data_IF_257121833534
#
_entry.id   IF_257121833534
#
_cell.length_a   1.000
_cell.length_b   1.000
_cell.length_c   1.000
_cell.angle_alpha   90.00
_cell.angle_beta   90.00
_cell.angle_gamma   90.00
#
_symmetry.space_group_name_H-M   'P 1'
#
loop_
_entity.id
_entity.type
_entity.pdbx_description
1 polymer ?
#
# COMPACT_ATOMS: atom_id res chain seq x y z
N UNK A 1 47.24 -40.49 38.05
CA UNK A 1 46.32 -39.27 37.12
C UNK A 1 46.15 -39.51 36.02
N UNK A 2 46.88 -40.34 34.91
CA UNK A 2 46.28 -40.59 33.34
C UNK A 2 44.86 -41.54 33.11
N UNK A 3 43.87 -41.83 34.22
CA UNK A 3 42.60 -42.49 33.65
C UNK A 3 41.51 -41.50 33.63
N UNK A 4 41.79 -40.69 34.10
CA UNK A 4 40.40 -39.31 34.09
C UNK A 4 40.60 -39.07 32.58
N UNK A 5 41.47 -38.63 32.08
CA UNK A 5 41.73 -37.90 30.72
C UNK A 5 41.70 -38.53 29.74
N UNK A 6 41.81 -39.81 29.99
CA UNK A 6 41.24 -40.96 28.76
C UNK A 6 39.66 -40.75 28.51
N UNK A 7 39.11 -41.11 29.30
CA UNK A 7 37.65 -41.02 29.21
C UNK A 7 36.71 -39.76 28.30
N UNK A 8 37.30 -38.56 28.82
CA UNK A 8 37.04 -36.94 28.22
C UNK A 8 37.12 -36.72 26.49
N UNK A 9 38.13 -37.88 26.58
CA UNK A 9 38.59 -37.91 24.60
C UNK A 9 37.93 -38.80 24.41
N UNK A 10 37.13 -40.06 24.53
CA UNK A 10 37.05 -40.39 24.00
C UNK A 10 35.26 -39.99 24.02
N UNK A 11 34.97 -39.20 25.18
CA UNK A 11 33.41 -38.65 25.14
C UNK A 11 33.46 -37.49 23.84
N UNK A 12 34.66 -36.73 23.74
CA UNK A 12 34.36 -35.65 22.73
C UNK A 12 34.90 -36.54 21.33
N UNK A 13 35.29 -37.41 21.41
CA UNK A 13 35.51 -38.02 19.95
C UNK A 13 34.07 -38.49 18.87
N UNK A 14 33.11 -39.19 19.96
CA UNK A 14 31.96 -39.58 20.05
C UNK A 14 30.79 -38.25 19.59
N UNK A 15 31.08 -36.96 20.30
CA UNK A 15 30.14 -35.85 20.20
C UNK A 15 30.16 -35.42 18.57
N UNK A 16 31.86 -35.31 18.04
CA UNK A 16 32.56 -35.52 16.97
C UNK A 16 31.81 -36.34 15.98
N UNK A 17 31.56 -37.15 15.96
CA UNK A 17 30.27 -37.98 14.63
C UNK A 17 28.99 -37.81 15.09
N UNK A 18 28.34 -36.93 16.06
CA UNK A 18 26.87 -36.35 15.50
C UNK A 18 26.49 -35.24 15.01
N UNK A 19 28.27 -34.39 14.36
CA UNK A 19 27.75 -33.48 13.24
C UNK A 19 28.17 -33.21 12.24
N UNK A 20 27.90 -34.42 11.61
CA UNK A 20 27.55 -34.98 10.30
C UNK A 20 26.15 -34.03 9.62
N UNK A 21 26.51 -33.49 9.12
CA UNK A 21 25.65 -32.65 7.48
C UNK A 21 24.16 -32.67 7.97
N UNK A 22 24.17 -31.54 9.41
CA UNK A 22 23.07 -30.75 9.40
C UNK A 22 23.45 -29.99 8.35
N UNK A 23 23.09 -29.28 6.95
CA UNK A 23 23.26 -28.03 6.92
C UNK A 23 23.21 -26.93 7.57
N UNK A 24 24.00 -26.17 7.78
CA UNK A 24 24.28 -25.12 9.06
C UNK A 24 24.06 -24.45 7.87
N UNK A 25 23.01 -23.72 7.25
CA UNK A 25 22.92 -22.71 6.15
C UNK A 25 23.69 -21.68 6.29
N UNK A 26 25.02 -21.93 5.96
CA UNK A 26 25.69 -20.25 5.79
C UNK A 26 24.67 -19.23 5.13
N UNK A 27 24.17 -18.58 5.71
CA UNK A 27 23.40 -17.48 5.33
C UNK A 27 24.91 -16.15 4.50
N UNK A 28 25.20 -15.96 3.74
CA UNK A 28 26.37 -15.33 3.38
C UNK A 28 24.89 -14.18 3.11
N UNK A 29 24.58 -13.20 3.45
CA UNK A 29 24.07 -12.18 3.60
C UNK A 29 22.83 -12.01 4.06
N UNK A 30 22.57 -11.17 4.92
CA UNK A 30 21.58 -11.14 5.92
C UNK A 30 20.19 -10.04 5.47
N UNK A 31 20.74 -9.88 4.19
CA UNK A 31 19.49 -9.07 3.48
C UNK A 31 18.14 -10.10 2.49
N UNK A 32 17.47 -10.01 2.48
CA UNK A 32 16.55 -10.59 2.05
C UNK A 32 15.36 -9.73 1.09
N UNK A 33 14.98 -10.30 -0.40
CA UNK A 33 14.75 -9.19 -1.23
C UNK A 33 13.12 -10.30 -1.14
N UNK A 34 11.93 -9.35 -0.78
CA UNK A 34 10.43 -9.44 -0.94
C UNK A 34 10.34 -9.12 -2.43
N UNK A 35 9.57 -10.13 -3.13
CA UNK A 35 9.23 -10.06 -4.88
C UNK A 35 7.62 -9.96 -4.49
N UNK A 36 6.90 -9.10 -4.94
CA UNK A 36 5.73 -8.82 -4.96
C UNK A 36 5.08 -9.26 -5.78
N UNK A 37 3.26 -9.42 -5.84
CA UNK A 37 2.01 -9.67 -7.08
C UNK A 37 1.44 -8.12 -7.37
N UNK A 38 0.99 -8.03 -8.37
CA UNK A 38 -0.02 -6.72 -8.60
C UNK A 38 -1.00 -6.93 -7.40
N UNK A 39 -1.52 -7.24 -6.20
CA UNK A 39 -1.95 -7.28 -5.05
C UNK A 39 -1.27 -7.30 -3.90
N UNK A 40 -0.24 -7.21 -3.82
CA UNK A 40 1.44 -7.36 -3.07
C UNK A 40 1.11 -8.50 -2.22
N UNK A 41 0.90 -9.33 -2.90
CA UNK A 41 1.23 -10.96 -1.88
C UNK A 41 2.81 -11.35 -2.23
N UNK A 42 3.24 -11.74 -1.27
CA UNK A 42 4.83 -12.13 -1.49
C UNK A 42 4.90 -13.38 -2.73
N UNK A 43 5.63 -13.34 -3.38
CA UNK A 43 5.38 -14.69 -4.69
C UNK A 43 6.90 -15.08 -4.57
N UNK A 44 8.14 -14.47 -4.71
CA UNK A 44 9.76 -15.06 -3.75
C UNK A 44 10.32 -13.75 -3.29
N UNK A 45 11.14 -15.02 -2.96
CA UNK A 45 12.35 -14.15 -1.65
C UNK A 45 13.01 -14.66 -2.34
N UNK A 46 14.27 -13.99 -2.46
CA UNK A 46 15.51 -13.92 -2.98
C UNK A 46 16.36 -13.28 -2.03
N UNK A 47 18.26 -13.99 -2.09
CA UNK A 47 19.33 -13.76 -1.11
C UNK A 47 19.78 -12.19 -1.70
N UNK A 48 20.85 -11.94 -1.37
CA UNK A 48 22.07 -10.72 -1.66
C UNK A 48 22.49 -11.29 -3.31
N UNK A 49 22.64 -12.27 -3.44
CA UNK A 49 23.16 -12.90 -4.79
C UNK A 49 22.68 -13.36 -5.39
N UNK A 50 20.83 -13.71 -5.26
CA UNK A 50 19.99 -13.40 -6.46
C UNK A 50 19.48 -14.88 -6.55
N UNK A 51 20.02 -15.70 -5.40
CA UNK A 51 19.50 -17.38 -5.55
C UNK A 51 17.91 -17.11 -4.60
N UNK A 52 17.12 -17.87 -5.22
CA UNK A 52 15.60 -18.14 -4.54
C UNK A 52 15.51 -18.95 -3.18
N UNK A 53 15.55 -18.43 -2.35
CA UNK A 53 15.26 -18.35 -0.86
C UNK A 53 13.73 -19.21 -0.83
N UNK A 54 12.55 -18.51 -1.11
CA UNK A 54 11.77 -19.17 -1.03
C UNK A 54 10.87 -18.91 -1.81
N UNK A 55 10.15 -19.30 -2.78
CA UNK A 55 8.57 -19.50 -3.73
C UNK A 55 7.57 -19.57 -2.46
N UNK A 56 6.52 -18.71 -2.96
CA UNK A 56 5.31 -18.46 -2.49
C UNK A 56 4.28 -18.54 -3.78
N UNK A 57 2.97 -19.33 -3.48
CA UNK A 57 1.66 -19.14 -4.40
C UNK A 57 0.80 -19.07 -4.40
N UNK A 58 -0.73 -18.50 -4.42
CA UNK A 58 -1.74 -18.40 -3.86
C UNK A 58 -3.11 -18.96 -4.83
N UNK A 59 -3.99 -19.05 -4.23
CA UNK A 59 -5.32 -19.15 -5.33
C UNK A 59 -5.74 -17.66 -5.43
N UNK A 60 -6.94 -18.03 -6.51
CA UNK A 60 -7.47 -16.51 -6.71
C UNK A 60 -7.85 -15.72 -5.00
N UNK A 61 -8.48 -16.66 -3.99
CA UNK A 61 -9.05 -16.24 -2.45
C UNK A 61 -7.51 -16.49 -1.99
N UNK A 62 -6.14 -16.53 -1.88
CA UNK A 62 -5.16 -16.58 -1.26
C UNK A 62 -4.53 -17.87 0.05
N UNK A 63 -5.68 -19.37 -1.02
CA UNK A 63 -5.05 -20.64 -0.27
C UNK A 63 -3.56 -20.28 -0.89
N UNK A 64 -2.79 -20.47 -0.09
CA UNK A 64 -1.37 -20.79 -0.08
C UNK A 64 -1.41 -22.89 -0.75
N UNK A 65 -0.60 -22.74 -1.97
CA UNK A 65 -0.58 -23.59 -2.80
C UNK A 65 0.72 -24.76 -2.75
N UNK A 66 0.63 -25.67 -2.40
CA UNK A 66 1.95 -26.69 -2.26
C UNK A 66 2.41 -26.90 -3.09
N UNK A 67 2.78 -26.35 -4.75
CA UNK A 67 4.01 -26.75 -5.50
C UNK A 67 3.65 -25.43 -6.34
N UNK A 68 4.73 -25.20 -7.15
CA UNK A 68 4.66 -24.11 -8.31
C UNK A 68 4.05 -24.14 -9.65
N UNK A 69 3.54 -23.09 -10.21
CA UNK A 69 2.61 -23.65 -11.79
C UNK A 69 3.30 -24.29 -12.82
N UNK A 70 4.36 -24.76 -12.27
CA UNK A 70 5.33 -25.59 -13.30
C UNK A 70 5.14 -27.11 -12.16
N UNK A 71 4.85 -27.80 -13.43
CA UNK A 71 4.11 -28.95 -12.75
C UNK A 71 5.20 -30.11 -12.66
N UNK A 72 6.35 -29.82 -12.38
CA UNK A 72 7.23 -30.87 -11.36
C UNK A 72 8.36 -30.34 -10.71
N UNK A 73 8.26 -29.26 -9.83
CA UNK A 73 8.89 -28.55 -9.08
C UNK A 73 8.46 -28.16 -7.83
N UNK A 74 8.42 -29.46 -6.63
CA UNK A 74 7.84 -28.82 -4.91
C UNK A 74 8.37 -27.10 -5.09
N UNK A 75 7.63 -26.62 -4.38
CA UNK A 75 7.59 -25.10 -3.77
C UNK A 75 9.14 -25.40 -2.47
N UNK A 76 9.93 -24.92 -2.49
CA UNK A 76 10.16 -24.95 -1.31
C UNK A 76 9.97 -24.27 0.38
N UNK A 77 10.29 -25.66 0.80
CA UNK A 77 9.32 -25.45 2.30
C UNK A 77 9.20 -24.09 2.82
N UNK A 78 8.53 -23.86 3.26
CA UNK A 78 7.73 -22.18 3.78
C UNK A 78 8.56 -22.58 5.14
N UNK A 79 10.05 -21.45 5.26
CA UNK A 79 10.11 -21.37 6.28
C UNK A 79 10.15 -20.39 7.19
N UNK A 80 8.91 -20.69 8.30
CA UNK A 80 8.53 -19.79 9.08
C UNK A 80 9.30 -18.91 10.09
N UNK A 81 10.33 -18.99 9.89
CA UNK A 81 11.61 -17.96 10.14
C UNK A 81 11.96 -16.77 9.46
N UNK A 82 11.46 -17.10 8.37
CA UNK A 82 11.90 -15.63 6.80
C UNK A 82 10.81 -14.88 7.15
N UNK A 83 9.68 -15.34 6.83
CA UNK A 83 8.36 -14.38 6.85
C UNK A 83 7.13 -14.97 7.11
N UNK A 84 6.46 -14.39 8.84
CA UNK A 84 4.97 -14.95 8.93
C UNK A 84 4.09 -14.42 7.31
N UNK A 85 4.57 -13.34 6.64
CA UNK A 85 3.75 -12.63 5.58
C UNK A 85 3.26 -13.29 4.42
N UNK A 86 1.93 -13.07 3.85
CA UNK A 86 1.99 -13.97 2.29
C UNK A 86 1.04 -12.84 1.85
N UNK A 87 -0.46 -13.37 1.31
CA UNK A 87 -1.38 -12.73 0.86
C UNK A 87 -1.85 -11.69 0.92
N UNK A 88 -1.40 -10.45 0.02
CA UNK A 88 -1.85 -8.98 0.25
C UNK A 88 -0.73 -8.62 1.59
N UNK A 89 0.33 -9.13 1.71
CA UNK A 89 1.35 -8.89 2.48
C UNK A 89 0.54 -9.32 3.83
N UNK A 90 -0.57 -9.94 4.35
CA UNK A 90 -0.99 -10.29 5.71
C UNK A 90 -0.08 -11.29 6.36
N UNK A 91 -0.39 -11.55 7.78
CA UNK A 91 -0.11 -12.69 8.52
C UNK A 91 -0.73 -13.97 8.10
N UNK A 92 -0.48 -14.82 7.70
CA UNK A 92 -0.39 -16.24 7.86
C UNK A 92 -0.70 -17.11 9.14
N UNK A 93 -1.64 -18.10 9.36
CA UNK A 93 -1.48 -18.58 10.79
C UNK A 93 -1.37 -20.07 10.13
N UNK A 94 -0.66 -20.41 9.32
CA UNK A 94 -0.44 -21.50 8.71
C UNK A 94 -0.65 -22.85 9.02
N UNK A 95 -0.56 -23.12 10.81
CA UNK A 95 -1.07 -24.34 11.75
C UNK A 95 -2.79 -24.30 11.03
N UNK A 96 -3.48 -23.17 10.92
CA UNK A 96 -4.90 -23.50 11.20
C UNK A 96 -5.40 -22.90 9.67
N UNK A 97 -4.58 -22.35 8.53
CA UNK A 97 -4.65 -21.93 7.48
C UNK A 97 -5.29 -20.88 7.08
N UNK A 98 -5.58 -19.78 8.29
CA UNK A 98 -6.32 -18.73 8.10
C UNK A 98 -5.01 -17.44 8.29
N UNK A 99 -5.73 -16.47 7.43
CA UNK A 99 -4.98 -15.34 7.21
C UNK A 99 -5.49 -13.97 8.21
N UNK A 100 -4.60 -13.75 8.99
CA UNK A 100 -4.79 -12.36 10.06
C UNK A 100 -4.69 -11.08 8.99
N UNK A 101 -5.90 -10.73 8.59
CA UNK A 101 -5.99 -9.29 8.08
C UNK A 101 -5.94 -8.12 9.27
N UNK A 102 -5.61 -7.91 9.69
CA UNK A 102 -5.24 -7.04 11.04
C UNK A 102 -6.82 -7.02 11.95
N UNK A 103 -7.54 -6.54 10.77
CA UNK A 103 -8.91 -6.31 12.26
C UNK A 103 -10.06 -7.44 11.82
N UNK A 104 -9.77 -8.58 11.28
CA UNK A 104 -10.48 -10.21 10.91
C UNK A 104 -9.54 -10.75 10.54
N UNK A 105 -9.99 -11.91 10.98
CA UNK A 105 -9.39 -13.58 10.28
C UNK A 105 -10.30 -14.25 9.13
N UNK A 106 -9.45 -14.22 8.19
CA UNK A 106 -10.01 -14.67 7.08
C UNK A 106 -9.91 -16.06 6.94
N UNK A 107 -10.66 -17.05 6.49
CA UNK A 107 -10.56 -18.19 5.96
C UNK A 107 -10.32 -18.06 4.49
N UNK A 108 -9.38 -18.45 3.81
CA UNK A 108 -8.85 -18.79 2.04
C UNK A 108 -9.71 -19.97 1.49
N UNK A 109 -9.77 -20.47 2.68
CA UNK A 109 -10.42 -22.41 2.13
C UNK A 109 -11.73 -21.97 1.32
N UNK A 110 -12.67 -20.65 2.02
CA UNK A 110 -14.37 -20.88 1.83
C UNK A 110 -13.88 -19.42 1.19
N UNK A 111 -13.09 -18.31 1.39
CA UNK A 111 -12.99 -17.19 0.36
C UNK A 111 -13.74 -16.53 1.61
N UNK A 112 -13.78 -16.26 2.52
CA UNK A 112 -14.93 -15.68 3.67
C UNK A 112 -13.63 -15.32 4.80
N UNK A 113 -14.31 -14.44 5.62
CA UNK A 113 -13.99 -13.88 6.78
C UNK A 113 -14.49 -14.77 8.25
N UNK A 114 -14.53 -14.78 8.94
CA UNK A 114 -14.98 -16.00 10.27
C UNK A 114 -15.68 -15.30 11.23
N UNK A 115 -15.11 -13.55 10.69
CA UNK A 115 -16.41 -12.75 12.11
C UNK A 115 -17.18 -12.01 11.00
N UNK A 116 -18.12 -11.20 10.96
CA UNK A 116 -19.01 -10.31 10.11
C UNK A 116 -18.14 -8.90 10.73
N UNK A 117 -18.37 -8.57 9.51
CA UNK A 117 -17.85 -6.58 9.30
C UNK A 117 -19.31 -6.04 10.07
N UNK A 118 -18.30 -5.15 11.23
CA UNK A 118 -19.34 -4.06 11.90
C UNK A 118 -19.89 -3.16 10.87
N UNK A 119 -19.85 -2.97 9.78
CA UNK A 119 -19.98 -2.03 8.66
C UNK A 119 -20.04 -2.65 7.24
N UNK A 120 -21.80 -1.78 6.62
CA UNK A 120 -22.11 -1.90 5.72
C UNK A 120 -21.77 -0.89 5.22
N UNK A 121 -20.92 -1.19 3.89
CA UNK A 121 -20.12 -0.53 3.09
C UNK A 121 -21.11 0.26 1.98
N UNK A 122 -21.96 -0.32 1.44
CA UNK A 122 -22.98 0.00 0.84
C UNK A 122 -24.30 -0.30 1.18
N UNK A 123 -25.52 0.37 1.54
CA UNK A 123 -26.79 0.34 2.00
C UNK A 123 -27.38 -0.20 0.20
N UNK A 124 -27.06 0.67 -0.52
CA UNK A 124 -27.83 0.36 -1.60
C UNK A 124 -27.19 -0.68 -2.61
N UNK A 125 -26.27 -1.27 -2.21
CA UNK A 125 -25.81 -2.71 -2.81
C UNK A 125 -26.36 -3.71 -2.39
N UNK A 126 -27.05 -4.80 -2.50
CA UNK A 126 -27.61 -5.90 -1.91
C UNK A 126 -26.84 -6.77 -1.85
N UNK A 127 -25.88 -7.00 -3.05
CA UNK A 127 -24.06 -7.58 -2.19
C UNK A 127 -23.48 -7.29 -1.03
N UNK A 128 -23.77 -6.16 -0.32
CA UNK A 128 -23.12 -5.35 0.67
C UNK A 128 -23.67 -6.02 1.59
N UNK A 129 -24.75 -6.52 1.78
CA UNK A 129 -25.16 -7.01 3.28
C UNK A 129 -24.54 -8.63 3.47
N UNK A 130 -23.79 -9.31 2.55
CA UNK A 130 -23.07 -10.42 3.08
C UNK A 130 -21.91 -9.96 3.62
N UNK A 131 -21.95 -9.97 4.84
CA UNK A 131 -20.87 -9.30 6.29
C UNK A 131 -19.76 -10.36 6.06
N UNK A 132 -19.89 -11.16 5.56
CA UNK A 132 -18.66 -12.09 5.19
C UNK A 132 -18.02 -12.35 3.98
N UNK A 133 -18.03 -11.60 3.37
CA UNK A 133 -17.91 -11.61 1.49
C UNK A 133 -16.50 -10.75 1.64
N UNK A 134 -15.32 -11.30 0.96
CA UNK A 134 -14.30 -10.76 0.62
C UNK A 134 -14.09 -10.24 -0.24
N UNK A 135 -13.74 -8.65 -0.59
CA UNK A 135 -13.90 -7.91 -1.30
C UNK A 135 -14.93 -8.02 -2.72
N UNK A 136 -15.74 -8.04 -2.20
CA UNK A 136 -17.30 -8.20 -2.81
C UNK A 136 -16.97 -9.59 -3.93
N UNK A 137 -16.66 -10.54 -3.25
CA UNK A 137 -15.90 -11.56 -3.93
C UNK A 137 -15.43 -11.31 -5.39
N UNK A 138 -14.42 -10.13 -5.42
CA UNK A 138 -13.48 -10.06 -6.45
C UNK A 138 -11.79 -9.53 -5.98
N UNK A 139 -11.14 -10.93 -5.69
CA UNK A 139 -9.67 -10.70 -5.02
C UNK A 139 -8.76 -10.55 -5.97
N UNK A 140 -9.03 -10.82 -7.23
CA UNK A 140 -8.02 -10.63 -8.15
C UNK A 140 -7.62 -8.72 -8.40
N UNK A 141 -9.23 -8.22 -8.03
CA UNK A 141 -9.50 -6.77 -8.59
C UNK A 141 -9.16 -5.65 -7.56
N UNK A 142 -9.54 -6.64 -6.38
CA UNK A 142 -9.46 -5.39 -4.66
C UNK A 142 -8.79 -6.52 -3.89
N UNK A 143 -8.27 -5.57 -2.85
CA UNK A 143 -7.40 -5.85 -1.68
C UNK A 143 -8.60 -5.15 -0.43
N UNK A 144 -7.94 -5.86 1.12
CA UNK A 144 -8.64 -5.20 1.76
C UNK A 144 -7.12 -5.12 3.09
N UNK A 145 -6.59 -3.88 2.95
CA UNK A 145 -5.53 -3.47 3.58
C UNK A 145 -5.64 -3.81 4.96
N UNK A 146 -6.78 -3.18 5.59
CA UNK A 146 -7.13 -3.16 7.39
C UNK A 146 -7.85 -4.27 7.92
N UNK A 147 -8.30 -4.81 7.04
CA UNK A 147 -9.52 -6.38 6.92
C UNK A 147 -10.93 -5.59 7.21
N UNK A 148 -10.76 -4.27 6.63
CA UNK A 148 -12.09 -3.45 6.77
C UNK A 148 -12.16 -2.43 5.86
N UNK A 149 -12.52 -2.79 4.55
CA UNK A 149 -12.90 -2.29 3.09
C UNK A 149 -13.00 -0.95 3.05
N UNK A 150 -13.84 -0.44 4.30
CA UNK A 150 -14.49 1.05 4.36
C UNK A 150 -13.60 2.25 4.56
N UNK A 151 -12.05 1.93 5.08
CA UNK A 151 -11.74 3.05 5.26
C UNK A 151 -10.58 3.33 4.05
N UNK A 152 -10.78 2.51 3.20
CA UNK A 152 -10.11 3.02 1.39
C UNK A 152 -11.06 3.33 0.69
N UNK A 153 -12.40 3.58 0.82
CA UNK A 153 -13.49 3.95 -0.08
C UNK A 153 -13.75 5.45 0.32
N UNK A 154 -13.93 5.48 2.11
CA UNK A 154 -13.90 6.54 3.03
C UNK A 154 -12.92 7.90 2.21
N UNK A 155 -11.48 7.35 2.90
CA UNK A 155 -10.10 7.81 2.20
C UNK A 155 -10.60 8.60 0.43
N UNK A 156 -11.06 7.72 -0.08
CA UNK A 156 -10.93 8.08 -1.55
C UNK A 156 -11.81 8.97 -2.07
N UNK A 157 -13.22 9.10 -1.62
CA UNK A 157 -14.22 9.83 -1.32
C UNK A 157 -13.94 11.40 -1.34
N UNK A 158 -13.03 11.23 0.36
CA UNK A 158 -12.91 12.57 1.21
C UNK A 158 -11.79 12.92 0.41
N UNK A 159 -11.38 12.64 -0.25
CA UNK A 159 -9.89 13.09 -1.39
C UNK A 159 -10.28 13.82 -2.44
N UNK A 160 -11.62 12.83 -3.13
CA UNK A 160 -11.73 14.01 -4.19
C UNK A 160 -12.94 14.63 -3.93
N UNK A 161 -13.93 14.96 -3.46
CA UNK A 161 -14.38 15.72 -2.93
C UNK A 161 -13.77 17.11 -2.16
N UNK A 162 -12.40 17.27 -1.88
CA UNK A 162 -11.83 17.97 -1.11
C UNK A 162 -11.10 18.72 -2.84
N UNK A 163 -10.45 17.68 -3.34
CA UNK A 163 -9.87 18.31 -4.49
C UNK A 163 -10.20 18.80 -5.75
N UNK A 164 -12.10 18.29 -5.80
CA UNK A 164 -13.13 19.53 -6.91
C UNK A 164 -13.39 20.17 -6.04
N UNK A 165 -13.44 20.84 -5.13
CA UNK A 165 -14.06 21.70 -4.68
C UNK A 165 -12.92 23.01 -4.30
N UNK A 166 -11.59 22.81 -4.24
CA UNK A 166 -10.36 23.55 -4.53
C UNK A 166 -10.08 23.97 -6.19
N UNK A 167 -10.30 22.90 -6.78
CA UNK A 167 -10.10 22.95 -8.28
C UNK A 167 -10.94 24.10 -8.82
N UNK A 168 -12.51 23.64 -8.42
CA UNK A 168 -13.51 24.73 -8.84
C UNK A 168 -13.62 26.21 -8.48
N UNK A 169 -12.81 26.15 -7.12
CA UNK A 169 -12.27 27.83 -6.76
C UNK A 169 -11.38 28.61 -7.36
N UNK A 170 -10.19 27.57 -7.62
CA UNK A 170 -9.12 28.36 -8.53
C UNK A 170 -9.73 28.65 -10.12
N UNK A 171 -10.19 27.58 -10.70
CA UNK A 171 -10.95 28.26 -12.10
C UNK A 171 -11.68 28.88 -11.80
N UNK A 172 -12.76 29.41 -10.92
CA UNK A 172 -13.34 30.50 -10.62
C UNK A 172 -12.54 31.67 -10.62
N UNK A 173 -11.63 31.72 -9.75
CA UNK A 173 -10.63 33.11 -9.60
C UNK A 173 -9.50 33.40 -10.77
N UNK A 174 -9.12 32.28 -11.89
CA UNK A 174 -8.80 32.33 -13.11
C UNK A 174 -9.60 32.89 -14.14
N UNK A 175 -11.38 32.55 -14.08
CA UNK A 175 -11.94 33.32 -14.81
C UNK A 175 -12.16 34.63 -14.62
N UNK A 176 -12.22 34.96 -13.45
CA UNK A 176 -12.53 36.61 -12.80
C UNK A 176 -10.80 37.16 -13.04
N UNK A 177 -10.08 36.68 -13.13
CA UNK A 177 -8.81 37.51 -13.13
C UNK A 177 -8.53 37.08 -15.01
N UNK A 178 -9.13 36.58 -15.68
CA UNK A 178 -9.10 37.18 -17.04
C UNK A 178 -9.96 37.65 -17.08
N UNK A 179 -10.94 37.95 -16.72
CA UNK A 179 -12.32 38.58 -17.48
C UNK A 179 -11.79 40.14 -17.13
N UNK A 180 -10.95 40.50 -15.43
CA UNK A 180 -10.94 41.89 -15.13
C UNK A 180 -9.13 42.19 -16.11
N UNK A 181 -8.73 41.50 -16.33
CA UNK A 181 -7.35 41.89 -17.16
C UNK A 181 -7.70 42.17 -18.55
N UNK A 182 -8.57 41.42 -19.04
CA UNK A 182 -9.01 41.30 -20.39
C UNK A 182 -9.65 42.64 -20.59
N UNK A 183 -10.69 43.10 -19.67
CA UNK A 183 -11.43 44.04 -19.66
C UNK A 183 -10.44 45.53 -19.51
N UNK A 184 -9.54 46.01 -18.50
CA UNK A 184 -8.73 46.89 -18.20
C UNK A 184 -7.90 47.23 -19.14
N UNK A 185 -7.18 46.16 -20.05
CA UNK A 185 -6.33 46.25 -21.26
C UNK A 185 -6.47 46.76 -22.53
N UNK A 186 -8.43 46.01 -22.44
CA UNK A 186 -8.87 46.47 -24.06
C UNK A 186 -8.94 47.62 -23.88
N UNK A 187 -9.56 48.69 -22.57
CA UNK A 187 -10.05 49.90 -22.88
C UNK A 187 -8.32 50.55 -22.68
N UNK A 188 -7.79 50.06 -22.35
CA UNK A 188 -6.51 50.95 -22.37
C UNK A 188 -5.94 50.77 -23.68
N UNK A 189 -5.81 49.67 -24.64
CA UNK A 189 -5.06 49.86 -25.48
C UNK A 189 -6.10 49.47 -26.85
N UNK A 190 -7.33 49.68 -26.95
CA UNK A 190 -7.97 49.17 -27.72
C UNK A 190 -8.45 47.94 -28.89
N UNK A 191 -6.58 46.72 -28.52
CA UNK A 191 -6.58 45.99 -29.20
C UNK A 191 -6.91 44.51 -28.82
N UNK A 192 -8.09 43.89 -29.08
CA UNK A 192 -8.36 42.02 -28.58
C UNK A 192 -7.39 41.37 -28.56
N UNK A 193 -5.71 41.48 -29.64
CA UNK A 193 -5.13 40.48 -28.89
C UNK A 193 -4.51 41.05 -28.38
N UNK A 194 -3.98 42.02 -27.87
CA UNK A 194 -3.43 42.37 -26.84
C UNK A 194 -4.04 41.96 -25.34
N UNK A 195 -5.27 42.23 -25.24
CA UNK A 195 -6.22 42.23 -23.96
C UNK A 195 -6.24 40.41 -23.79
N UNK A 196 -6.21 39.78 -24.95
CA UNK A 196 -6.18 38.46 -24.75
C UNK A 196 -5.20 37.96 -24.16
N UNK A 197 -3.68 38.45 -24.24
CA UNK A 197 -2.69 38.13 -23.68
C UNK A 197 -2.52 38.16 -22.66
N UNK A 198 -3.14 39.65 -22.17
CA UNK A 198 -2.88 39.56 -20.47
C UNK A 198 -3.96 39.13 -19.74
N UNK A 199 -4.98 39.05 -20.20
CA UNK A 199 -5.92 37.71 -19.49
C UNK A 199 -5.35 36.49 -19.17
N UNK A 200 -4.99 35.70 -20.33
CA UNK A 200 -4.31 34.43 -20.52
C UNK A 200 -3.25 34.64 -18.89
N UNK A 201 -2.66 35.37 -19.25
CA UNK A 201 -1.49 35.48 -18.32
C UNK A 201 -1.82 35.89 -17.28
N UNK A 202 -2.48 36.98 -16.41
CA UNK A 202 -3.50 37.01 -15.21
C UNK A 202 -3.96 35.55 -14.86
N UNK A 203 -4.64 35.06 -15.48
CA UNK A 203 -5.62 33.82 -14.91
C UNK A 203 -4.21 32.68 -14.72
N UNK A 204 -2.76 32.58 -15.50
CA UNK A 204 -1.99 31.44 -15.13
C UNK A 204 -1.72 31.88 -13.83
N UNK A 205 -1.29 33.00 -13.51
CA UNK A 205 -0.85 33.70 -12.26
C UNK A 205 -1.26 33.67 -11.00
N UNK A 206 -3.01 33.95 -11.24
CA UNK A 206 -3.77 33.34 -10.27
C UNK A 206 -4.32 31.61 -10.13
N UNK A 207 -3.33 31.47 -11.11
CA UNK A 207 -4.09 29.39 -10.29
C UNK A 207 -2.39 29.08 -10.10
N UNK A 208 -1.44 29.27 -10.13
CA UNK A 208 -0.41 29.31 -9.51
C UNK A 208 -0.08 29.59 -8.24
N UNK A 209 -0.72 30.84 -7.83
CA UNK A 209 -1.09 31.58 -6.57
C UNK A 209 -1.75 30.93 -5.65
N UNK A 210 -3.06 30.68 -6.54
CA UNK A 210 -4.09 30.00 -5.47
C UNK A 210 -3.88 28.52 -5.05
N UNK A 211 -3.35 27.86 -5.92
CA UNK A 211 -2.29 26.29 -5.61
C UNK A 211 -1.38 26.27 -4.51
N UNK A 212 -0.75 27.46 -4.14
CA UNK A 212 0.63 28.30 -2.98
C UNK A 212 -0.22 28.74 -2.04
N UNK A 213 -1.73 28.11 -1.73
CA UNK A 213 -2.16 29.35 -0.86
C UNK A 213 -2.87 30.74 -0.64
N UNK A 214 -2.29 31.12 -1.73
CA UNK A 214 -2.74 32.69 -1.89
C UNK A 214 -3.77 32.88 -2.41
N UNK A 215 -5.16 33.61 -1.13
CA UNK A 215 -6.33 34.04 -1.57
C UNK A 215 -6.09 35.51 -1.62
N UNK A 216 -6.88 36.04 -3.01
CA UNK A 216 -6.95 37.63 -3.27
C UNK A 216 -8.28 38.04 -2.67
N UNK A 217 -7.90 38.85 -1.64
CA UNK A 217 -9.16 39.36 -1.12
C UNK A 217 -9.55 40.45 -2.21
N UNK A 218 -10.97 41.02 -2.06
CA UNK A 218 -11.94 41.89 -2.38
C UNK A 218 -11.28 43.38 -2.78
N UNK A 219 -10.35 43.65 -1.78
CA UNK A 219 -9.41 44.46 -2.16
C UNK A 219 -8.22 44.52 -3.02
N UNK A 220 -8.04 43.55 -3.53
CA UNK A 220 -7.39 43.53 -4.69
C UNK A 220 -5.53 43.12 -3.76
N UNK A 221 -5.47 42.84 -2.07
CA UNK A 221 -4.52 42.26 -1.19
C UNK A 221 -4.26 41.06 -1.01
N UNK A 222 -3.39 40.53 -1.56
CA UNK A 222 -2.88 38.76 -1.15
C UNK A 222 -2.80 38.61 0.25
N UNK A 223 -4.03 37.96 0.49
CA UNK A 223 -3.71 37.42 1.87
C UNK A 223 -3.36 36.10 2.31
N UNK A 224 -2.07 36.31 2.43
CA UNK A 224 -1.60 35.08 3.52
C UNK A 224 -2.35 34.96 4.75
N UNK A 225 -2.45 33.11 4.80
CA UNK A 225 -3.06 32.79 5.74
C UNK A 225 -1.74 32.87 6.87
N UNK A 226 -1.38 33.73 7.83
CA UNK A 226 -0.45 33.71 9.04
C UNK A 226 -1.08 32.57 9.51
N UNK A 227 -0.21 31.52 9.48
CA UNK A 227 -0.16 30.72 10.35
C UNK A 227 0.71 30.86 11.36
N UNK A 228 0.26 31.65 12.76
CA UNK A 228 0.91 32.08 14.02
C UNK A 228 1.26 31.15 14.84
N UNK A 229 2.78 31.30 14.37
CA UNK A 229 3.94 30.62 15.85
C UNK A 229 3.09 31.45 17.32
N UNK A 230 2.18 30.29 17.75
CA UNK A 230 1.90 30.50 19.41
C UNK A 230 3.04 29.81 19.66
N UNK A 231 4.39 30.33 20.32
CA UNK A 231 4.92 30.30 21.17
C UNK A 231 4.56 30.34 22.62
N UNK A 232 5.00 30.32 23.64
CA UNK A 232 4.47 30.29 24.81
C UNK A 232 2.91 29.40 25.17
#
# INVERSE_FOLDING_TARGET
MECHIRRRKKILKNIRRYIGTLPFFYIPDKTRYLHYDNLGSIDTITDGQGNIVERMAYTAFGERRKGDWRVSDPLPPIIPALTNRGFTGHEHIDEMGLIHMNGRVYDPQIGRFLSADPYIQSPYNTQSYNRYSYTINNPLKYTDPDGNFFLAFLAAAITKTIVTNIAMGLIAQMFVAYAVSYAVTYIAIGSAKVAQGAGLSAALFMGIGGLRGGKIGANGKMQYNQVGNQAL
#
